data_IF_790937457744
#
_entry.id   IF_790937457744
#
_cell.length_a   1.000
_cell.length_b   1.000
_cell.length_c   1.000
_cell.angle_alpha   90.00
_cell.angle_beta   90.00
_cell.angle_gamma   90.00
#
_symmetry.space_group_name_H-M   'P 1'
#
loop_
_entity.id
_entity.type
_entity.pdbx_description
1 polymer ?
#
# COMPACT_ATOMS: atom_id res chain seq x y z
N UNK A 1 5.51 46.46 -10.95
CA UNK A 1 4.94 45.87 -11.38
C UNK A 1 5.72 44.45 -12.14
N UNK A 2 5.86 43.56 -11.67
CA UNK A 2 6.09 41.76 -12.25
C UNK A 2 7.30 42.04 -12.46
N UNK A 3 8.12 41.40 -11.78
CA UNK A 3 9.13 39.88 -12.11
C UNK A 3 9.03 38.97 -12.72
N UNK A 4 9.16 38.19 -13.86
CA UNK A 4 8.97 37.31 -14.53
C UNK A 4 10.13 36.70 -14.53
N UNK A 5 9.97 35.20 -13.64
CA UNK A 5 11.08 34.44 -13.47
C UNK A 5 10.93 33.31 -14.64
N UNK A 6 11.83 33.33 -15.49
CA UNK A 6 11.68 32.00 -16.65
C UNK A 6 12.71 30.90 -15.98
N UNK A 7 11.52 30.61 -15.37
CA UNK A 7 12.72 28.58 -14.34
C UNK A 7 12.00 27.68 -15.60
N UNK A 8 11.89 27.79 -16.76
CA UNK A 8 11.63 27.22 -17.81
C UNK A 8 11.70 25.34 -17.89
N UNK A 9 11.07 24.23 -18.00
CA UNK A 9 11.54 23.08 -18.19
C UNK A 9 12.67 22.08 -17.85
N UNK A 10 13.69 22.64 -18.10
CA UNK A 10 15.37 22.26 -17.60
C UNK A 10 15.04 21.37 -16.14
N UNK A 11 14.63 22.10 -14.86
CA UNK A 11 14.32 21.85 -13.43
C UNK A 11 13.11 20.68 -13.37
N UNK A 12 12.27 20.86 -14.09
CA UNK A 12 10.69 20.22 -14.01
C UNK A 12 11.53 19.05 -14.46
N UNK A 13 12.19 18.85 -15.38
CA UNK A 13 12.19 17.45 -16.55
C UNK A 13 13.64 16.64 -15.48
N UNK A 14 14.22 17.55 -14.93
CA UNK A 14 15.03 17.19 -13.47
C UNK A 14 14.54 16.87 -12.52
N UNK A 15 13.20 17.10 -12.09
CA UNK A 15 12.60 16.93 -11.19
C UNK A 15 11.80 15.34 -10.93
N UNK A 16 11.22 15.45 -12.87
CA UNK A 16 10.55 14.28 -12.75
C UNK A 16 11.92 12.83 -13.32
N UNK A 17 12.96 13.43 -13.46
CA UNK A 17 14.12 11.97 -14.24
C UNK A 17 14.21 11.35 -12.66
N UNK A 18 14.41 12.65 -11.98
CA UNK A 18 14.71 12.24 -10.59
C UNK A 18 13.66 11.40 -9.82
N UNK A 19 12.83 11.76 -9.84
CA UNK A 19 11.13 10.67 -9.21
C UNK A 19 11.46 9.54 -9.85
N UNK A 20 11.43 9.68 -11.05
CA UNK A 20 11.40 8.46 -11.96
C UNK A 20 12.81 7.22 -11.39
N UNK A 21 13.53 8.06 -11.56
CA UNK A 21 14.83 7.37 -10.91
C UNK A 21 15.14 6.78 -9.19
N UNK A 22 14.24 7.28 -8.42
CA UNK A 22 14.16 7.18 -6.82
C UNK A 22 12.67 5.79 -7.16
N UNK A 23 11.99 6.03 -7.98
CA UNK A 23 10.93 4.80 -8.08
C UNK A 23 11.71 3.56 -8.60
N UNK A 24 12.28 3.39 -9.44
CA UNK A 24 12.74 2.57 -10.34
C UNK A 24 13.98 1.92 -9.07
N UNK A 25 14.67 2.30 -7.79
CA UNK A 25 15.69 2.52 -7.35
C UNK A 25 14.93 1.67 -6.34
N UNK A 26 13.52 2.34 -5.48
CA UNK A 26 12.57 1.22 -4.62
C UNK A 26 12.59 -0.09 -5.15
N UNK A 27 11.88 -0.25 -6.25
CA UNK A 27 11.98 -1.16 -7.10
C UNK A 27 12.75 -2.07 -7.39
N UNK A 28 14.01 -1.58 -7.49
CA UNK A 28 15.68 -2.72 -7.54
C UNK A 28 15.92 -2.97 -6.13
N UNK A 29 15.43 -2.31 -5.40
CA UNK A 29 15.84 -2.76 -4.03
C UNK A 29 15.14 -3.93 -3.75
N UNK A 30 14.03 -3.52 -3.50
CA UNK A 30 12.29 -4.69 -3.48
C UNK A 30 12.80 -6.16 -4.10
N UNK A 31 13.16 -6.14 -5.15
CA UNK A 31 13.67 -7.51 -6.16
C UNK A 31 15.35 -7.66 -5.44
N UNK A 32 16.23 -7.07 -5.17
CA UNK A 32 17.68 -7.08 -4.58
C UNK A 32 17.53 -8.17 -3.38
N UNK A 33 16.29 -7.96 -2.25
CA UNK A 33 15.94 -8.10 -0.84
C UNK A 33 16.02 -10.35 -0.97
N UNK A 34 16.13 -10.66 -2.17
CA UNK A 34 14.91 -12.01 -2.60
C UNK A 34 16.46 -12.68 -3.41
N UNK A 35 17.67 -12.34 -3.21
CA UNK A 35 18.13 -13.80 -4.09
C UNK A 35 19.92 -13.21 -4.16
N UNK A 36 20.88 -13.98 -3.76
CA UNK A 36 22.48 -13.69 -3.42
C UNK A 36 22.53 -14.68 -4.76
N UNK A 37 24.04 -13.97 -5.34
CA UNK A 37 24.81 -14.09 -6.13
C UNK A 37 24.82 -14.16 -7.87
N UNK A 38 25.70 -13.80 -8.70
CA UNK A 38 25.11 -13.31 -10.04
C UNK A 38 25.49 -14.17 -11.12
N UNK A 39 25.18 -13.85 -12.63
CA UNK A 39 25.92 -13.59 -13.85
C UNK A 39 25.12 -13.29 -15.05
N UNK A 40 25.55 -12.23 -15.95
CA UNK A 40 25.20 -12.08 -17.42
C UNK A 40 23.76 -11.86 -17.88
N UNK A 41 23.36 -11.40 -19.05
CA UNK A 41 23.98 -10.66 -19.36
C UNK A 41 22.86 -9.95 -20.84
N UNK A 42 22.80 -9.06 -20.81
CA UNK A 42 21.66 -8.11 -22.32
C UNK A 42 20.84 -8.99 -23.03
N UNK A 43 19.48 -8.23 -23.04
CA UNK A 43 18.70 -8.50 -23.88
C UNK A 43 17.96 -7.07 -24.27
N UNK A 44 17.82 -6.16 -25.45
CA UNK A 44 17.56 -5.66 -26.18
C UNK A 44 16.23 -6.33 -27.38
N UNK A 45 15.20 -5.72 -27.15
CA UNK A 45 13.87 -5.92 -27.65
C UNK A 45 14.08 -4.85 -29.10
N UNK A 46 14.24 -5.21 -30.29
CA UNK A 46 14.07 -4.32 -31.01
C UNK A 46 12.49 -4.55 -31.62
N UNK A 47 12.41 -2.99 -32.47
CA UNK A 47 10.93 -2.79 -32.88
C UNK A 47 11.20 -3.75 -34.01
N UNK A 48 10.20 -4.02 -34.77
CA UNK A 48 9.63 -3.87 -35.52
C UNK A 48 8.23 -4.50 -36.34
N UNK A 49 7.39 -4.02 -37.04
CA UNK A 49 6.70 -4.16 -38.07
C UNK A 49 5.21 -3.52 -38.01
N UNK A 50 5.32 -2.25 -38.75
CA UNK A 50 4.33 -1.33 -39.82
C UNK A 50 3.09 -2.12 -40.41
N UNK A 51 2.27 -1.10 -40.04
CA UNK A 51 1.48 -0.62 -40.95
C UNK A 51 1.03 -1.53 -42.58
N UNK A 52 0.06 -1.97 -42.70
CA UNK A 52 -0.76 -1.88 -44.32
C UNK A 52 -2.29 -1.61 -44.62
N UNK A 53 -2.53 -0.09 -44.33
CA UNK A 53 -4.12 0.08 -44.86
C UNK A 53 -3.49 0.38 -46.75
N UNK A 54 -4.08 -0.43 -46.92
CA UNK A 54 -4.68 -0.32 -48.96
C UNK A 54 -5.53 0.52 -49.36
N UNK A 55 -5.74 1.58 -49.63
CA UNK A 55 -6.54 2.13 -50.25
C UNK A 55 -7.26 1.67 -52.04
N UNK A 56 -8.07 1.62 -52.22
CA UNK A 56 -8.25 1.33 -53.49
C UNK A 56 -9.55 2.17 -53.76
N UNK A 57 -9.35 3.26 -54.40
CA UNK A 57 -10.76 3.72 -55.34
C UNK A 57 -10.20 3.32 -57.00
N UNK A 58 -11.40 3.24 -57.06
CA UNK A 58 -11.52 3.24 -58.90
C UNK A 58 -12.91 2.65 -59.33
N UNK A 59 -13.89 2.91 -59.54
CA UNK A 59 -14.48 3.58 -60.86
C UNK A 59 -15.60 3.89 -61.38
N UNK A 60 -15.74 4.84 -62.04
CA UNK A 60 -17.09 5.45 -62.87
C UNK A 60 -17.90 4.56 -63.67
N UNK A 61 -19.34 4.58 -64.27
CA UNK A 61 -19.71 4.56 -65.32
C UNK A 61 -20.57 5.41 -65.82
N UNK A 62 -20.21 5.49 -67.14
CA UNK A 62 -21.30 6.23 -67.62
C UNK A 62 -21.90 5.67 -68.98
N UNK A 63 -23.23 5.91 -69.32
CA UNK A 63 -24.04 5.87 -70.51
C UNK A 63 -25.08 5.05 -69.91
N UNK A 64 -26.73 5.34 -69.85
CA UNK A 64 -27.25 5.80 -71.06
C UNK A 64 -27.92 4.44 -71.45
N UNK A 65 -29.60 4.01 -71.35
CA UNK A 65 -30.51 4.29 -71.75
C UNK A 65 -32.28 4.12 -71.29
N UNK A 66 -32.95 4.16 -71.53
CA UNK A 66 -34.54 4.08 -72.02
C UNK A 66 -35.12 3.26 -71.39
N UNK A 67 -36.89 4.05 -71.01
CA UNK A 67 -37.73 4.06 -70.75
C UNK A 67 -38.10 2.66 -71.17
N UNK A 68 -39.27 1.79 -70.52
CA UNK A 68 -40.33 1.25 -71.41
C UNK A 68 -41.08 0.86 -70.32
N UNK A 69 -42.56 1.60 -70.36
CA UNK A 69 -43.65 0.75 -68.77
C UNK A 69 -44.08 -0.67 -69.09
N UNK A 70 -44.13 -1.44 -67.79
CA UNK A 70 -45.59 -2.36 -67.94
C UNK A 70 -45.69 -2.67 -66.95
N UNK A 71 -47.01 -2.94 -66.60
CA UNK A 71 -47.86 -3.59 -65.51
C UNK A 71 -47.37 -5.00 -65.68
N UNK A 72 -46.76 -5.28 -64.29
CA UNK A 72 -47.38 -6.87 -64.24
C UNK A 72 -45.98 -6.90 -62.60
N UNK A 73 -45.92 -6.68 -61.14
CA UNK A 73 -44.94 -6.55 -60.59
C UNK A 73 -45.47 -6.59 -59.67
N UNK A 74 -47.07 -7.40 -59.00
CA UNK A 74 -47.06 -7.28 -57.62
C UNK A 74 -46.33 -8.78 -56.85
N UNK A 75 -46.65 -9.50 -57.47
CA UNK A 75 -46.16 -10.98 -56.72
C UNK A 75 -45.00 -11.33 -56.97
N UNK A 76 -43.56 -9.81 -58.02
CA UNK A 76 -42.62 -10.43 -58.23
C UNK A 76 -41.99 -9.72 -56.83
N UNK A 77 -42.46 -8.52 -56.52
CA UNK A 77 -42.12 -7.72 -54.96
C UNK A 77 -42.28 -7.82 -54.07
N UNK A 78 -43.37 -9.38 -53.85
CA UNK A 78 -43.88 -9.57 -52.80
C UNK A 78 -42.59 -11.17 -52.41
N UNK A 79 -42.16 -12.00 -53.50
CA UNK A 79 -40.92 -12.98 -53.40
C UNK A 79 -39.78 -12.06 -52.72
N UNK A 80 -39.43 -11.06 -53.23
CA UNK A 80 -38.31 -10.32 -52.89
C UNK A 80 -38.15 -9.29 -52.09
N UNK A 81 -39.12 -8.92 -51.36
CA UNK A 81 -39.08 -8.12 -50.03
C UNK A 81 -39.20 -9.16 -48.51
N UNK A 82 -39.69 -10.43 -49.26
CA UNK A 82 -40.06 -11.78 -47.78
C UNK A 82 -38.04 -11.99 -47.81
N UNK A 83 -37.62 -12.61 -49.15
CA UNK A 83 -36.28 -12.87 -49.59
C UNK A 83 -35.27 -11.41 -48.59
N UNK A 84 -35.71 -10.87 -48.64
CA UNK A 84 -34.87 -9.40 -48.47
C UNK A 84 -35.14 -9.29 -46.47
N UNK A 85 -36.12 -9.40 -46.12
CA UNK A 85 -36.58 -9.35 -44.82
C UNK A 85 -35.78 -10.60 -43.91
N UNK A 86 -35.72 -11.65 -44.93
CA UNK A 86 -35.51 -13.18 -43.99
C UNK A 86 -33.75 -12.50 -43.57
N UNK A 87 -32.92 -11.99 -45.22
CA UNK A 87 -31.59 -11.67 -45.20
C UNK A 87 -31.19 -10.81 -43.83
N UNK A 88 -32.15 -9.30 -43.94
CA UNK A 88 -31.95 -8.82 -42.84
C UNK A 88 -32.38 -9.13 -41.47
N UNK A 89 -33.22 -10.59 -41.10
CA UNK A 89 -33.53 -11.23 -40.00
C UNK A 89 -31.87 -12.10 -39.67
N UNK A 90 -31.07 -12.28 -40.74
CA UNK A 90 -30.20 -13.44 -40.72
C UNK A 90 -29.05 -12.59 -39.79
N UNK A 91 -28.90 -11.16 -40.40
CA UNK A 91 -27.93 -10.13 -40.39
C UNK A 91 -28.03 -9.80 -39.05
N UNK A 92 -29.42 -9.32 -38.15
CA UNK A 92 -29.05 -9.12 -36.79
C UNK A 92 -29.27 -10.34 -35.77
N UNK A 93 -29.86 -11.96 -36.19
CA UNK A 93 -29.17 -12.58 -35.77
C UNK A 93 -27.29 -12.76 -35.25
N UNK A 94 -26.85 -12.45 -36.61
CA UNK A 94 -25.43 -12.54 -36.30
C UNK A 94 -24.54 -11.24 -35.71
N UNK A 95 -25.35 -10.30 -35.75
CA UNK A 95 -25.16 -8.82 -34.88
C UNK A 95 -25.22 -9.22 -33.94
N UNK A 96 -25.88 -9.76 -33.22
CA UNK A 96 -26.62 -9.73 -31.66
C UNK A 96 -25.38 -11.12 -31.10
N UNK A 97 -25.02 -12.28 -31.91
CA UNK A 97 -24.74 -12.83 -31.41
C UNK A 97 -22.85 -12.43 -31.42
N UNK A 98 -22.25 -11.74 -32.29
CA UNK A 98 -21.06 -10.77 -32.29
C UNK A 98 -20.92 -10.19 -31.26
N UNK A 99 -22.07 -9.03 -30.99
CA UNK A 99 -22.22 -8.02 -30.15
C UNK A 99 -22.34 -9.12 -28.24
N UNK A 100 -22.93 -10.17 -27.97
CA UNK A 100 -23.06 -11.00 -27.13
C UNK A 100 -21.74 -11.72 -27.12
N UNK A 101 -20.76 -11.86 -27.95
CA UNK A 101 -19.52 -12.44 -27.87
C UNK A 101 -18.53 -11.29 -27.14
N UNK A 102 -18.75 -9.95 -27.84
CA UNK A 102 -18.13 -9.15 -27.19
C UNK A 102 -18.06 -8.93 -25.57
N UNK A 103 -19.15 -9.01 -25.44
CA UNK A 103 -20.17 -8.29 -24.47
C UNK A 103 -19.10 -9.48 -22.86
N UNK A 104 -19.07 -11.03 -23.83
CA UNK A 104 -18.76 -11.95 -22.72
C UNK A 104 -17.06 -11.62 -22.36
N UNK A 105 -16.36 -11.16 -23.58
CA UNK A 105 -14.81 -11.04 -23.21
C UNK A 105 -14.95 -9.78 -22.51
N UNK A 106 -15.01 -8.79 -22.48
CA UNK A 106 -15.29 -7.54 -21.50
C UNK A 106 -15.69 -7.78 -20.29
N UNK A 107 -16.81 -8.90 -20.19
CA UNK A 107 -17.22 -8.82 -18.83
C UNK A 107 -15.80 -10.23 -17.96
N UNK A 108 -15.52 -10.63 -18.52
CA UNK A 108 -14.93 -11.46 -18.01
C UNK A 108 -13.23 -10.77 -17.58
N UNK A 109 -13.07 -9.84 -18.78
CA UNK A 109 -11.49 -8.96 -18.38
C UNK A 109 -12.18 -8.18 -16.86
N UNK A 110 -13.46 -7.71 -16.96
CA UNK A 110 -13.69 -6.64 -15.81
C UNK A 110 -13.62 -7.38 -14.61
N UNK A 111 -14.32 -8.86 -15.02
CA UNK A 111 -14.15 -9.44 -13.38
C UNK A 111 -12.64 -9.53 -13.10
N UNK A 112 -11.77 -9.94 -14.17
CA UNK A 112 -9.88 -10.15 -13.53
C UNK A 112 -9.02 -8.92 -13.40
N UNK A 113 -9.71 -8.19 -14.10
CA UNK A 113 -9.47 -6.32 -13.47
C UNK A 113 -9.76 -6.37 -11.75
N UNK A 114 -10.91 -6.81 -11.35
CA UNK A 114 -11.70 -6.43 -10.10
C UNK A 114 -10.93 -7.45 -9.25
N UNK A 115 -10.72 -8.43 -9.72
CA UNK A 115 -10.45 -9.59 -8.96
C UNK A 115 -8.77 -9.39 -8.69
N UNK A 116 -7.48 -8.45 -9.37
CA UNK A 116 -6.49 -8.74 -9.20
C UNK A 116 -6.32 -7.14 -8.43
N UNK A 117 -7.26 -5.99 -8.71
CA UNK A 117 -7.64 -4.32 -7.89
C UNK A 117 -7.53 -5.35 -6.28
N UNK A 118 -8.64 -6.19 -6.15
CA UNK A 118 -9.24 -6.45 -4.54
C UNK A 118 -8.04 -7.46 -4.03
N UNK A 119 -7.10 -8.66 -4.63
CA UNK A 119 -6.26 -8.98 -3.76
C UNK A 119 -4.53 -7.86 -3.94
N UNK A 120 -4.59 -6.63 -4.68
CA UNK A 120 -3.73 -6.02 -4.20
C UNK A 120 -4.39 -5.04 -3.21
N UNK A 121 -5.08 -4.54 -2.84
CA UNK A 121 -6.11 -3.62 -1.81
C UNK A 121 -5.83 -4.61 -0.64
N UNK A 122 -6.15 -6.01 -0.91
CA UNK A 122 -6.28 -7.03 0.43
C UNK A 122 -4.68 -7.13 0.87
N UNK A 123 -3.56 -7.37 -0.03
CA UNK A 123 -2.22 -7.21 0.13
C UNK A 123 -1.83 -6.59 0.97
N UNK A 124 -2.01 -5.10 0.37
CA UNK A 124 -1.77 -3.97 1.40
C UNK A 124 -2.45 -3.41 2.36
N UNK A 125 -3.56 -4.18 3.16
CA UNK A 125 -4.57 -4.15 4.28
C UNK A 125 -3.82 -4.76 4.85
N UNK A 126 -3.10 -6.07 4.80
CA UNK A 126 -2.66 -6.66 5.44
C UNK A 126 -1.16 -6.71 5.98
N UNK A 127 -0.33 -5.73 4.87
CA UNK A 127 0.57 -5.65 5.59
C UNK A 127 0.72 -4.24 6.68
N UNK A 128 -0.30 -3.36 6.07
CA UNK A 128 -0.45 -2.61 7.17
C UNK A 128 -1.13 -3.34 8.89
N UNK A 129 -1.90 -3.90 8.76
CA UNK A 129 -2.35 -4.14 9.76
C UNK A 129 -1.15 -5.68 10.50
N UNK A 130 -0.27 -5.56 9.81
CA UNK A 130 1.59 -6.67 10.29
C UNK A 130 2.08 -5.58 11.28
N UNK A 131 1.89 -4.61 10.10
CA UNK A 131 3.28 -3.35 10.63
C UNK A 131 2.81 -3.06 11.82
N UNK A 132 0.58 -2.36 11.92
CA UNK A 132 0.59 -2.07 13.28
C UNK A 132 0.89 -3.19 14.99
N UNK A 133 0.94 -4.58 14.11
CA UNK A 133 1.11 -5.35 15.34
C UNK A 133 1.87 -5.36 15.73
N UNK A 134 3.19 -5.36 15.06
CA UNK A 134 4.29 -4.97 15.46
C UNK A 134 4.72 -4.19 16.37
N UNK A 135 4.20 -2.91 15.98
CA UNK A 135 4.37 -1.47 16.74
C UNK A 135 4.32 -1.66 17.70
N UNK A 136 2.71 -2.57 18.24
CA UNK A 136 1.96 -2.86 19.06
C UNK A 136 2.56 -3.66 20.17
N UNK A 137 3.28 -4.59 19.76
CA UNK A 137 3.81 -5.26 20.04
C UNK A 137 5.57 -4.85 20.86
N UNK A 138 5.88 -4.10 20.01
CA UNK A 138 7.28 -3.36 20.88
C UNK A 138 7.25 -2.33 21.62
N UNK A 139 5.60 -1.81 21.32
CA UNK A 139 5.59 -0.56 22.64
C UNK A 139 4.85 -1.42 24.10
N UNK A 140 4.03 -2.73 23.97
CA UNK A 140 3.98 -3.30 25.30
C UNK A 140 5.65 -4.40 25.70
N UNK A 141 6.11 -4.42 25.16
CA UNK A 141 7.76 -5.30 25.60
C UNK A 141 8.46 -3.86 25.49
N UNK A 142 8.32 -2.92 25.71
CA UNK A 142 9.22 -1.46 26.24
C UNK A 142 8.32 -0.94 27.43
N UNK A 143 7.07 -1.23 27.52
CA UNK A 143 6.41 -1.14 28.71
C UNK A 143 6.94 -1.98 29.74
N UNK A 144 6.58 -3.07 29.78
CA UNK A 144 7.16 -4.30 30.64
C UNK A 144 8.31 -3.83 31.03
N UNK A 145 9.26 -3.61 30.39
CA UNK A 145 10.59 -3.17 30.78
C UNK A 145 10.85 -2.22 31.24
N UNK A 146 10.01 -1.18 30.80
CA UNK A 146 10.07 0.33 32.76
C UNK A 146 9.64 0.10 33.04
N UNK A 147 8.08 -1.30 33.65
CA UNK A 147 7.65 -1.29 34.99
C UNK A 147 8.50 -2.22 35.95
N UNK A 148 8.81 -3.22 34.85
CA UNK A 148 10.64 -3.92 35.42
C UNK A 148 11.61 -3.01 36.31
N UNK A 149 12.00 -2.32 35.72
CA UNK A 149 13.03 -1.04 35.62
C UNK A 149 12.80 0.08 37.41
N UNK A 150 10.75 0.20 37.17
CA UNK A 150 10.37 1.15 38.31
C UNK A 150 10.32 0.05 39.46
N UNK A 151 10.03 -0.91 39.25
CA UNK A 151 9.65 -2.34 40.32
C UNK A 151 11.37 -2.48 41.34
N UNK A 152 12.33 -2.83 40.58
CA UNK A 152 13.52 -2.98 40.83
C UNK A 152 13.86 -1.84 41.32
N UNK A 153 13.53 -0.57 41.12
CA UNK A 153 14.28 0.78 41.79
C UNK A 153 13.34 0.75 43.38
N UNK A 154 11.99 0.29 42.86
CA UNK A 154 11.44 0.72 44.74
C UNK A 154 11.49 -0.44 45.33
N UNK A 155 12.26 -1.82 45.16
CA UNK A 155 12.01 -2.86 45.48
C UNK A 155 13.98 -2.75 46.84
N UNK A 156 14.60 -2.14 45.91
CA UNK A 156 16.34 -1.62 46.08
C UNK A 156 15.75 -0.17 47.53
N UNK A 157 14.98 0.66 46.87
CA UNK A 157 14.85 1.77 47.82
C UNK A 157 14.18 1.48 48.90
N UNK A 158 12.91 0.37 49.00
CA UNK A 158 12.01 -0.33 49.45
C UNK A 158 12.86 -0.68 50.99
N UNK A 159 14.18 -1.73 50.64
CA UNK A 159 14.96 -2.19 51.14
C UNK A 159 15.65 -1.16 52.16
N UNK A 160 16.94 -0.15 51.74
CA UNK A 160 17.17 0.44 51.76
C UNK A 160 16.45 1.24 53.18
N UNK A 161 15.39 1.75 52.97
CA UNK A 161 14.22 2.90 53.97
C UNK A 161 13.86 1.36 55.31
N UNK A 162 13.69 0.26 55.32
CA UNK A 162 13.37 -0.65 55.93
C UNK A 162 14.57 -0.98 56.59
N UNK A 163 15.78 -1.03 55.90
CA UNK A 163 17.33 -0.81 56.84
C UNK A 163 17.42 0.15 57.87
N UNK A 164 17.38 1.54 56.83
CA UNK A 164 17.80 2.57 58.27
C UNK A 164 16.44 3.12 59.19
N UNK A 165 15.35 2.42 58.77
CA UNK A 165 14.46 2.57 59.71
C UNK A 165 14.60 1.24 61.37
N UNK A 166 15.10 0.44 61.05
CA UNK A 166 15.61 -0.67 61.78
C UNK A 166 16.53 -0.26 62.83
N UNK A 167 17.78 0.03 61.93
CA UNK A 167 18.97 0.96 62.55
C UNK A 167 18.55 2.28 63.54
N UNK A 168 17.42 3.28 62.78
CA UNK A 168 17.13 4.35 63.56
C UNK A 168 16.31 3.51 64.93
N UNK A 169 15.33 2.79 64.56
CA UNK A 169 14.74 2.11 66.12
C UNK A 169 15.54 1.52 67.15
N UNK A 170 16.69 1.08 66.71
CA UNK A 170 17.62 0.22 67.57
C UNK A 170 18.41 1.26 68.44
N UNK A 171 18.69 2.11 67.55
CA UNK A 171 19.69 3.32 68.42
C UNK A 171 18.82 4.07 69.14
N UNK A 172 17.61 4.61 68.87
CA UNK A 172 16.63 5.43 69.72
C UNK A 172 16.25 4.03 70.83
N UNK A 173 15.96 3.02 70.92
CA UNK A 173 15.98 1.69 72.11
C UNK A 173 16.94 2.02 72.91
N UNK A 174 18.32 1.67 72.34
CA UNK A 174 19.62 2.09 73.57
C UNK A 174 19.51 3.10 73.69
N UNK A 175 19.24 4.31 73.64
CA UNK A 175 19.01 5.69 74.19
C UNK A 175 17.97 5.48 75.15
N UNK A 176 17.00 5.47 74.62
CA UNK A 176 15.65 4.88 75.65
C UNK A 176 16.05 3.88 77.06
N UNK A 177 16.53 2.82 77.12
CA UNK A 177 16.99 2.03 77.76
C UNK A 177 18.52 2.76 78.83
N UNK A 178 19.06 3.41 78.31
CA UNK A 178 20.48 4.41 79.03
C UNK A 178 19.77 5.47 79.44
N UNK A 179 18.50 6.02 79.58
CA UNK A 179 17.83 7.10 80.23
C UNK A 179 17.60 6.22 81.35
N UNK A 180 16.75 5.13 80.71
CA UNK A 180 15.99 4.45 81.75
C UNK A 180 16.86 3.95 83.14
N UNK A 181 17.87 3.85 83.06
CA UNK A 181 18.81 3.33 83.80
C UNK A 181 19.41 4.41 84.50
N UNK A 182 19.41 5.77 84.28
CA UNK A 182 20.14 6.91 84.60
C UNK A 182 19.05 6.93 85.40
N UNK A 183 17.45 7.27 85.32
CA UNK A 183 16.45 7.58 85.87
C UNK A 183 16.52 6.51 87.19
N UNK A 184 16.96 5.84 87.12
CA UNK A 184 16.72 4.79 88.34
C UNK A 184 17.61 4.69 89.24
N UNK A 185 18.81 5.31 88.49
CA UNK A 185 20.21 5.23 89.65
C UNK A 185 20.88 6.81 90.04
N UNK A 186 19.77 7.71 89.71
CA UNK A 186 20.13 9.08 89.54
C UNK A 186 21.45 9.56 89.69
N UNK A 187 22.68 8.84 88.77
CA UNK A 187 23.60 9.03 87.99
C UNK A 187 23.61 9.08 86.31
N UNK A 188 24.22 10.68 86.17
CA UNK A 188 24.64 10.83 84.88
C UNK A 188 25.70 10.87 84.10
N UNK A 189 26.10 9.95 83.09
CA UNK A 189 27.45 9.60 82.66
C UNK A 189 28.28 10.96 82.32
N UNK A 190 29.48 11.26 82.87
CA UNK A 190 30.29 12.15 82.68
C UNK A 190 31.11 12.15 81.26
N UNK A 191 31.18 12.92 80.33
CA UNK A 191 31.71 12.85 79.71
C UNK A 191 33.11 13.84 79.73
N UNK A 192 34.32 13.83 79.54
CA UNK A 192 35.47 14.31 79.78
C UNK A 192 35.41 14.93 78.44
N UNK A 193 35.02 16.37 77.72
CA UNK A 193 35.76 16.68 76.51
C UNK A 193 37.05 17.45 76.54
N UNK A 194 38.19 16.87 76.57
CA UNK A 194 39.37 16.80 76.95
C UNK A 194 40.35 17.39 75.35
N UNK A 195 40.26 18.39 75.29
CA UNK A 195 41.37 19.07 73.75
C UNK A 195 42.48 18.82 73.92
#
# INVERSE_FOLDING_TARGET
MRLGYDLGDGEFAAAIAASAFAIHSIEERKSRDGSEIPVSRTRTWKDDRSLTIESAAVGRPSGQTNRTLSFANDQMRKGNSQKHRNAETKVDAWERSEMEKIRKRYEKMQYDILAWENEKKMRAKLQMENKKKDLELRKERNLQHYKTKVAKIDHTAGGARTQMEEKRKYEEKAVKEKARKIRSRGKVPVTCFCF
#
